data_IF_458776141652
#
_entry.id   IF_458776141652
#
_cell.length_a   1.000
_cell.length_b   1.000
_cell.length_c   1.000
_cell.angle_alpha   90.00
_cell.angle_beta   90.00
_cell.angle_gamma   90.00
#
_symmetry.space_group_name_H-M   'P 1'
#
loop_
_entity.id
_entity.type
_entity.pdbx_description
1 polymer ?
#
# COMPACT_ATOMS: atom_id res chain seq x y z
N UNK A 1 9.58 -19.32 0.44
CA UNK A 1 9.51 -18.26 -1.38
C UNK A 1 10.34 -17.41 -0.87
N UNK A 2 11.49 -17.10 -1.05
CA UNK A 2 12.31 -15.73 -1.03
C UNK A 2 11.18 -14.67 -1.72
N UNK A 3 11.85 -13.39 -1.08
CA UNK A 3 10.69 -12.04 -1.93
C UNK A 3 11.16 -12.47 -3.22
N UNK A 4 11.97 -12.52 -4.08
CA UNK A 4 12.71 -12.56 -5.33
C UNK A 4 11.88 -14.10 -6.39
N UNK A 5 11.87 -14.24 -5.47
CA UNK A 5 11.11 -15.97 -6.36
C UNK A 5 9.50 -15.62 -6.44
N UNK A 6 9.12 -15.26 -5.43
CA UNK A 6 7.59 -14.66 -4.98
C UNK A 6 7.58 -13.70 -6.30
N UNK A 7 8.14 -12.76 -6.90
CA UNK A 7 8.15 -11.43 -7.76
C UNK A 7 8.25 -12.09 -9.38
N UNK A 8 9.21 -13.09 -9.14
CA UNK A 8 9.71 -13.52 -10.40
C UNK A 8 8.02 -14.88 -10.47
N UNK A 9 7.53 -15.56 -9.81
CA UNK A 9 6.42 -16.45 -9.91
C UNK A 9 4.96 -15.60 -10.15
N UNK A 10 5.22 -14.18 -9.75
CA UNK A 10 4.18 -13.24 -9.60
C UNK A 10 4.21 -12.74 -11.19
N UNK A 11 5.01 -12.64 -11.52
CA UNK A 11 5.41 -12.23 -13.11
C UNK A 11 4.81 -13.23 -13.99
N UNK A 12 5.38 -14.60 -14.03
CA UNK A 12 5.74 -15.26 -14.91
C UNK A 12 3.71 -15.84 -15.40
N UNK A 13 3.01 -16.16 -13.97
CA UNK A 13 1.70 -16.46 -13.99
C UNK A 13 0.92 -15.11 -14.84
N UNK A 14 1.02 -13.31 -14.22
CA UNK A 14 0.59 -12.70 -14.90
C UNK A 14 0.65 -12.80 -16.19
N UNK A 15 2.12 -12.55 -16.88
CA UNK A 15 2.74 -13.07 -18.62
C UNK A 15 1.99 -13.97 -18.54
N UNK A 16 1.80 -14.80 -18.21
CA UNK A 16 0.95 -16.22 -18.97
C UNK A 16 -0.44 -15.77 -18.97
N UNK A 17 -1.11 -15.35 -18.27
CA UNK A 17 -2.64 -15.22 -18.33
C UNK A 17 -3.26 -13.92 -19.56
N UNK A 18 -2.03 -13.15 -19.21
CA UNK A 18 -2.40 -11.86 -20.34
C UNK A 18 -2.12 -12.23 -21.79
N UNK A 19 -0.78 -12.91 -21.93
CA UNK A 19 -0.37 -13.33 -23.48
C UNK A 19 -0.96 -14.47 -23.81
N UNK A 20 -1.03 -15.49 -23.13
CA UNK A 20 -1.41 -16.87 -23.60
C UNK A 20 -2.82 -17.48 -23.37
N UNK A 21 -3.33 -16.92 -22.38
CA UNK A 21 -4.72 -17.50 -21.71
C UNK A 21 -5.77 -16.22 -22.02
N UNK A 22 -5.61 -14.78 -22.65
CA UNK A 22 -6.58 -14.45 -23.38
C UNK A 22 -7.28 -14.20 -21.99
N UNK A 23 -6.83 -13.84 -20.80
CA UNK A 23 -7.29 -13.66 -19.60
C UNK A 23 -8.42 -14.91 -19.01
N UNK A 24 -8.44 -15.88 -19.59
CA UNK A 24 -8.78 -17.07 -19.24
C UNK A 24 -8.21 -17.87 -17.88
N UNK A 25 -8.91 -17.43 -17.06
CA UNK A 25 -8.62 -18.27 -15.25
C UNK A 25 -8.58 -19.67 -15.54
N UNK A 26 -8.76 -20.34 -16.28
CA UNK A 26 -9.27 -21.87 -16.50
C UNK A 26 -7.69 -22.12 -16.96
N UNK A 27 -7.21 -21.82 -18.20
CA UNK A 27 -5.99 -21.90 -19.07
C UNK A 27 -4.71 -21.84 -18.27
N UNK A 28 -4.93 -20.65 -17.48
CA UNK A 28 -3.34 -20.42 -16.72
C UNK A 28 -3.88 -21.43 -15.24
N UNK A 29 -4.65 -21.48 -14.66
CA UNK A 29 -4.56 -22.34 -13.85
C UNK A 29 -4.20 -23.83 -13.77
N UNK A 30 -4.55 -24.49 -14.89
CA UNK A 30 -4.42 -26.12 -15.21
C UNK A 30 -2.62 -25.65 -15.85
N UNK A 31 -2.29 -24.58 -16.55
CA UNK A 31 -0.84 -24.56 -16.80
C UNK A 31 0.03 -24.93 -15.59
N UNK A 32 -0.31 -23.71 -14.72
CA UNK A 32 1.06 -23.83 -13.36
C UNK A 32 0.41 -24.73 -12.38
N UNK A 33 -0.47 -25.35 -12.61
CA UNK A 33 -1.45 -26.59 -11.76
C UNK A 33 -0.08 -27.81 -11.53
N UNK A 34 -0.24 -28.11 -13.18
CA UNK A 34 1.25 -29.08 -13.90
C UNK A 34 2.53 -28.62 -13.54
N UNK A 35 2.51 -27.47 -12.97
CA UNK A 35 3.75 -27.04 -12.37
C UNK A 35 4.31 -26.98 -10.79
N UNK A 36 3.05 -27.53 -10.52
CA UNK A 36 3.00 -28.16 -9.01
C UNK A 36 2.36 -26.61 -7.75
N UNK A 37 2.26 -25.71 -8.85
CA UNK A 37 1.67 -24.52 -7.81
C UNK A 37 0.41 -24.38 -7.74
N UNK A 38 0.05 -24.10 -5.88
CA UNK A 38 -1.44 -24.09 -5.66
C UNK A 38 -2.31 -23.45 -6.15
N UNK A 39 -3.08 -24.00 -6.60
CA UNK A 39 -4.45 -23.15 -6.98
C UNK A 39 -4.54 -21.78 -6.32
N UNK A 40 -4.75 -21.91 -5.00
CA UNK A 40 -5.05 -20.99 -4.00
C UNK A 40 -4.38 -19.55 -4.61
N UNK A 41 -3.00 -19.66 -4.92
CA UNK A 41 -1.48 -19.11 -4.90
C UNK A 41 -1.98 -18.55 -6.42
N UNK A 42 -2.44 -19.28 -7.36
CA UNK A 42 -2.90 -18.42 -8.67
C UNK A 42 -3.95 -17.80 -8.45
N UNK A 43 -5.06 -18.28 -8.41
CA UNK A 43 -5.92 -17.22 -8.44
C UNK A 43 -5.75 -16.05 -7.59
N UNK A 44 -4.92 -16.20 -6.14
CA UNK A 44 -4.97 -14.78 -5.78
C UNK A 44 -3.93 -13.51 -6.63
N UNK A 45 -3.27 -14.00 -7.44
CA UNK A 45 -2.41 -13.84 -7.83
C UNK A 45 -3.12 -12.78 -9.14
N UNK A 46 -4.19 -13.54 -10.07
CA UNK A 46 -4.91 -13.08 -11.12
C UNK A 46 -5.53 -12.17 -10.36
N UNK A 47 -6.65 -12.30 -9.27
CA UNK A 47 -7.59 -11.26 -8.76
C UNK A 47 -6.80 -9.81 -8.24
N UNK A 48 -5.37 -9.95 -7.88
CA UNK A 48 -4.64 -8.75 -7.33
C UNK A 48 -4.44 -8.38 -8.45
N UNK A 49 -4.08 -8.79 -9.60
CA UNK A 49 -3.83 -8.50 -11.04
C UNK A 49 -4.93 -7.66 -11.65
N UNK A 50 -6.20 -8.31 -11.84
CA UNK A 50 -7.86 -7.60 -11.97
C UNK A 50 -8.06 -6.36 -10.96
N UNK A 51 -7.41 -6.55 -9.30
CA UNK A 51 -7.83 -5.47 -8.92
C UNK A 51 -7.27 -4.12 -9.08
N UNK A 52 -6.00 -4.03 -9.17
CA UNK A 52 -4.94 -2.78 -9.23
C UNK A 52 -3.87 -2.78 -10.69
N UNK A 53 -4.24 -4.03 -11.31
CA UNK A 53 -3.61 -3.53 -12.92
C UNK A 53 -2.05 -3.95 -12.33
N UNK A 54 -1.66 -4.10 -11.13
CA UNK A 54 -0.24 -3.97 -10.61
C UNK A 54 0.02 -5.67 -10.07
N UNK A 55 1.42 -6.14 -10.20
CA UNK A 55 2.01 -7.17 -9.48
C UNK A 55 3.19 -6.59 -8.96
N UNK A 56 3.70 -7.23 -8.25
CA UNK A 56 4.22 -6.73 -6.47
C UNK A 56 4.30 -6.53 -4.97
N UNK A 57 4.68 -6.43 -4.38
CA UNK A 57 4.01 -5.87 -2.95
C UNK A 57 4.41 -4.08 -2.95
N UNK A 58 2.85 -4.06 -2.53
CA UNK A 58 3.00 -2.38 -2.30
C UNK A 58 4.08 -1.99 -1.32
N UNK A 59 4.60 -0.66 -1.39
CA UNK A 59 5.22 -0.59 -0.07
C UNK A 59 4.92 -0.59 1.66
N UNK A 60 5.00 -1.30 2.11
CA UNK A 60 4.70 -1.49 3.53
C UNK A 60 4.21 0.25 4.00
N UNK A 61 3.30 0.89 3.83
CA UNK A 61 3.21 1.89 4.38
C UNK A 61 3.07 0.79 6.00
N UNK A 62 4.03 1.60 6.78
CA UNK A 62 4.19 1.47 8.46
C UNK A 62 2.53 2.01 9.01
N UNK A 63 2.76 1.63 10.43
CA UNK A 63 1.22 2.02 11.09
C UNK A 63 1.69 3.59 10.91
N UNK A 64 0.45 4.58 10.34
CA UNK A 64 0.75 6.14 10.28
C UNK A 64 1.14 6.48 11.89
N UNK A 65 2.27 7.06 11.66
CA UNK A 65 2.39 7.67 12.75
C UNK A 65 1.59 8.72 13.65
N UNK A 66 1.20 8.22 15.06
CA UNK A 66 0.29 9.48 15.70
C UNK A 66 0.96 10.12 15.91
N UNK A 67 0.94 11.38 16.13
CA UNK A 67 1.57 12.64 17.21
C UNK A 67 1.62 12.35 18.48
N UNK A 68 3.06 12.29 19.18
CA UNK A 68 3.24 11.99 19.96
C UNK A 68 2.61 12.59 21.36
N UNK A 69 1.98 12.42 22.47
CA UNK A 69 1.24 13.25 23.39
C UNK A 69 1.74 14.83 23.51
N UNK A 70 3.42 14.82 23.67
CA UNK A 70 4.03 16.29 23.40
C UNK A 70 3.94 16.71 22.38
N UNK A 71 4.08 16.65 21.21
CA UNK A 71 3.90 16.94 19.95
C UNK A 71 2.40 17.42 20.18
N UNK A 72 0.83 16.64 20.51
CA UNK A 72 -0.28 17.29 20.46
C UNK A 72 -0.35 18.32 21.52
N UNK A 73 0.52 18.56 22.44
CA UNK A 73 0.60 19.57 23.63
C UNK A 73 1.45 20.74 22.71
N UNK A 74 2.15 20.72 22.15
CA UNK A 74 2.98 21.70 21.63
C UNK A 74 2.03 22.50 20.56
N UNK A 75 1.49 20.95 19.74
CA UNK A 75 0.36 21.48 18.64
C UNK A 75 -0.33 22.81 18.88
N UNK A 76 -1.45 22.56 19.99
CA UNK A 76 -2.49 22.89 20.94
C UNK A 76 -1.77 24.59 21.45
N UNK A 77 -0.74 24.34 22.34
CA UNK A 77 -0.32 25.59 22.63
C UNK A 77 0.28 26.39 21.54
N UNK A 78 0.80 25.81 20.32
CA UNK A 78 1.29 27.35 19.55
C UNK A 78 -0.31 27.49 18.71
N UNK A 79 -1.24 26.50 19.12
CA UNK A 79 -2.59 27.12 17.75
C UNK A 79 -3.70 28.13 18.76
N UNK A 80 -3.58 27.68 20.00
CA UNK A 80 -4.27 27.96 21.25
C UNK A 80 -4.06 29.61 21.96
N UNK A 81 -2.96 29.96 21.22
CA UNK A 81 -2.15 31.16 21.62
C UNK A 81 -3.07 32.19 20.24
N UNK A 82 -3.91 33.40 20.49
CA UNK A 82 -4.24 34.15 19.50
C UNK A 82 -3.43 34.99 18.40
N UNK A 83 -2.10 34.17 17.52
CA UNK A 83 -1.62 34.72 17.06
C UNK A 83 -1.62 34.60 15.77
N UNK A 84 -2.44 33.89 15.25
CA UNK A 84 -3.16 33.74 13.42
C UNK A 84 -1.95 33.15 13.02
N UNK A 85 -1.79 32.05 13.21
CA UNK A 85 -0.18 31.50 12.77
C UNK A 85 -0.86 30.14 12.15
N UNK A 86 -0.54 30.33 10.88
CA UNK A 86 -1.12 29.26 10.04
C UNK A 86 -0.50 27.78 10.14
N UNK A 87 -1.44 26.74 9.94
CA UNK A 87 -1.24 25.56 9.86
C UNK A 87 0.00 25.42 9.00
N UNK A 88 0.31 26.40 7.85
CA UNK A 88 1.14 25.81 6.67
C UNK A 88 2.94 25.95 7.21
N UNK A 89 2.80 27.18 8.42
CA UNK A 89 3.80 27.37 9.37
C UNK A 89 4.30 26.99 10.35
N UNK A 90 3.49 26.15 11.00
CA UNK A 90 3.82 25.14 12.16
C UNK A 90 4.10 23.84 11.51
N UNK A 91 3.58 23.50 10.31
CA UNK A 91 3.64 21.81 9.75
C UNK A 91 5.48 21.56 9.55
N UNK A 92 6.20 22.27 9.59
CA UNK A 92 7.49 21.56 8.70
C UNK A 92 8.33 21.47 10.22
N UNK A 93 7.96 21.40 11.40
CA UNK A 93 8.33 21.36 12.78
C UNK A 93 7.65 19.84 13.73
N UNK A 94 6.11 19.42 12.37
CA UNK A 94 6.02 18.19 13.31
C UNK A 94 6.38 17.31 12.13
N UNK A 95 6.55 17.24 10.83
CA UNK A 95 7.09 16.38 9.93
C UNK A 95 6.00 15.36 9.73
N UNK A 96 4.58 15.94 9.35
CA UNK A 96 3.37 15.51 9.25
C UNK A 96 2.80 16.05 8.50
N UNK A 97 1.85 15.76 7.67
CA UNK A 97 0.78 16.65 6.71
C UNK A 97 -0.08 17.93 7.50
N UNK A 98 -0.65 18.53 6.62
CA UNK A 98 -1.38 19.60 7.27
C UNK A 98 -2.87 19.26 7.58
N UNK A 99 -3.17 18.09 7.06
CA UNK A 99 -4.30 17.62 7.31
C UNK A 99 -4.25 16.41 8.06
N UNK A 100 -2.95 15.80 8.91
CA UNK A 100 -2.74 15.43 10.00
C UNK A 100 -2.99 16.21 11.60
N UNK A 101 -2.20 17.64 11.11
CA UNK A 101 -2.62 18.78 12.54
C UNK A 101 -4.18 18.75 11.92
N UNK A 102 -4.17 19.67 11.26
CA UNK A 102 -5.98 19.53 11.38
C UNK A 102 -6.97 19.02 12.13
N UNK A 103 -6.87 17.81 11.66
CA UNK A 103 -7.71 16.43 12.57
C UNK A 103 -7.06 16.17 14.14
N UNK A 104 -6.60 17.12 14.66
CA UNK A 104 -5.84 16.92 16.37
C UNK A 104 -6.38 18.18 16.44
N UNK A 105 -6.96 19.29 16.05
CA UNK A 105 -7.60 20.62 16.43
C UNK A 105 -9.31 20.61 16.71
N UNK A 106 -9.40 19.71 16.15
CA UNK A 106 -11.12 19.14 16.10
C UNK A 106 -11.42 19.04 17.25
#
# INVERSE_FOLDING_TARGET
MVRSEREFLEKRIVQHYVNFAKHEKRITVNHFLQEQIPRPTIYRIIKKYEEFGAIGDKPRVGRPKKLSTQQLNRLKRLTDQKTGVSLRQIQPEFNVDISTLSRQLK
#
